data_IF_154554066796
#
_entry.id   IF_154554066796
#
_cell.length_a   1.000
_cell.length_b   1.000
_cell.length_c   1.000
_cell.angle_alpha   90.00
_cell.angle_beta   90.00
_cell.angle_gamma   90.00
#
_symmetry.space_group_name_H-M   'P 1'
#
loop_
_entity.id
_entity.type
_entity.pdbx_description
1 polymer ?
#
# COMPACT_ATOMS: atom_id res chain seq x y z
N UNK A 1 28.41 18.38 -13.31
CA UNK A 1 28.60 17.46 -12.39
C UNK A 1 27.93 18.03 -11.19
N UNK A 2 27.32 16.92 -10.64
CA UNK A 2 26.02 17.53 -9.02
C UNK A 2 26.76 17.90 -7.86
N UNK A 3 27.36 18.93 -7.04
CA UNK A 3 27.97 18.79 -6.04
C UNK A 3 27.22 17.95 -4.87
N UNK A 4 28.08 16.90 -4.72
CA UNK A 4 27.32 15.99 -3.36
C UNK A 4 27.36 16.22 -2.40
N UNK A 5 28.15 17.49 -1.70
CA UNK A 5 27.92 18.44 -0.66
C UNK A 5 26.09 19.19 -0.49
N UNK A 6 25.70 19.09 -2.46
CA UNK A 6 24.38 20.02 -1.82
C UNK A 6 23.23 19.28 -1.54
N UNK A 7 23.37 18.24 -1.55
CA UNK A 7 22.77 17.30 -0.45
C UNK A 7 22.32 17.43 1.28
N UNK A 8 21.08 18.20 1.02
CA UNK A 8 20.63 18.33 2.71
C UNK A 8 19.86 17.38 3.10
N UNK A 9 20.71 17.17 4.74
CA UNK A 9 20.30 16.43 5.29
C UNK A 9 18.71 16.90 5.99
N UNK A 10 18.10 17.69 6.21
CA UNK A 10 17.14 18.43 6.80
C UNK A 10 15.94 17.81 6.74
N UNK A 11 15.60 17.30 5.44
CA UNK A 11 14.60 16.28 5.30
C UNK A 11 14.33 15.24 6.64
N UNK A 12 15.63 14.57 6.69
CA UNK A 12 15.17 13.10 7.96
C UNK A 12 14.36 13.79 9.24
N UNK A 13 14.88 14.62 9.55
CA UNK A 13 14.17 15.38 10.81
C UNK A 13 12.86 15.65 10.67
N UNK A 14 11.72 16.31 9.07
CA UNK A 14 11.06 16.20 8.69
C UNK A 14 10.24 14.60 9.03
N UNK A 15 10.96 13.84 8.02
CA UNK A 15 10.52 12.42 8.26
C UNK A 15 10.25 11.51 9.40
N UNK A 16 11.55 11.84 10.31
CA UNK A 16 11.36 11.49 11.57
C UNK A 16 10.21 11.71 12.37
N UNK A 17 9.73 13.16 12.51
CA UNK A 17 8.61 13.51 12.73
C UNK A 17 7.28 12.80 12.19
N UNK A 18 7.03 12.66 10.69
CA UNK A 18 6.17 12.20 10.35
C UNK A 18 6.14 10.98 10.67
N UNK A 19 7.21 9.90 10.98
CA UNK A 19 7.01 8.59 11.35
C UNK A 19 6.88 8.31 12.71
N UNK A 20 7.20 9.43 13.77
CA UNK A 20 6.81 9.12 15.13
C UNK A 20 4.84 9.20 15.49
N UNK A 21 4.50 10.24 13.87
CA UNK A 21 3.01 10.30 14.31
C UNK A 21 2.21 8.90 13.49
N UNK A 22 3.12 8.84 12.60
CA UNK A 22 2.56 7.20 11.95
C UNK A 22 2.61 5.97 13.23
N UNK A 23 3.51 6.03 13.57
CA UNK A 23 3.84 4.92 15.18
C UNK A 23 2.60 4.97 15.80
N UNK A 24 2.14 6.27 16.19
CA UNK A 24 0.79 6.05 17.41
C UNK A 24 -0.39 5.88 16.81
N UNK A 25 -0.41 6.03 15.13
CA UNK A 25 -1.79 5.73 14.41
C UNK A 25 -1.56 4.26 13.63
N UNK A 26 -0.71 3.99 13.80
CA UNK A 26 0.00 2.90 12.73
C UNK A 26 -1.61 1.53 12.77
N UNK A 27 -1.60 1.46 13.99
CA UNK A 27 -3.07 0.61 14.09
C UNK A 27 -4.13 0.55 13.22
N UNK A 28 -4.92 2.13 12.73
CA UNK A 28 -5.59 2.52 12.33
C UNK A 28 -5.05 2.72 10.69
N UNK A 29 -3.95 3.18 10.89
CA UNK A 29 -3.93 3.60 9.39
C UNK A 29 -3.09 2.31 8.12
N UNK A 30 -2.91 1.18 9.55
CA UNK A 30 -2.49 0.10 8.41
C UNK A 30 -3.31 -1.18 8.52
N UNK A 31 -3.94 -1.32 9.27
CA UNK A 31 -4.95 -2.46 9.32
C UNK A 31 -6.20 -2.11 8.93
N UNK A 32 -6.84 -0.81 9.00
CA UNK A 32 -8.40 -0.44 8.49
C UNK A 32 -8.18 -1.19 6.89
N UNK A 33 -7.01 -0.45 6.11
CA UNK A 33 -6.87 -0.38 4.74
C UNK A 33 -6.33 -1.66 3.98
N UNK A 34 -5.49 -2.56 5.03
CA UNK A 34 -5.47 -3.86 4.98
C UNK A 34 -6.23 -4.92 4.86
N UNK A 35 -7.50 -4.43 5.51
CA UNK A 35 -9.11 -5.70 5.79
C UNK A 35 -9.59 -5.82 4.17
N UNK A 36 -9.90 -4.37 3.87
CA UNK A 36 -10.39 -3.85 2.70
C UNK A 36 -9.99 -5.18 2.01
N UNK A 37 -8.77 -5.19 1.19
CA UNK A 37 -7.83 -5.90 0.38
C UNK A 37 -8.02 -7.58 0.71
N UNK A 38 -7.99 -7.63 2.25
CA UNK A 38 -8.02 -9.05 2.57
C UNK A 38 -9.44 -9.40 2.40
N UNK A 39 -10.38 -8.95 2.66
CA UNK A 39 -11.73 -9.22 2.68
C UNK A 39 -12.35 -9.51 0.68
N UNK A 40 -11.57 -8.30 0.15
CA UNK A 40 -11.58 -8.63 -1.44
C UNK A 40 -11.21 -10.28 -1.97
N UNK A 41 -10.04 -10.36 -1.64
CA UNK A 41 -9.36 -11.91 -1.66
C UNK A 41 -10.46 -13.37 -1.18
N UNK A 42 -10.97 -12.83 0.13
CA UNK A 42 -11.51 -13.77 0.90
C UNK A 42 -13.21 -13.96 0.24
N UNK A 43 -13.76 -12.54 -0.09
CA UNK A 43 -14.91 -12.91 -1.44
C UNK A 43 -14.72 -13.05 -2.47
N UNK A 44 -13.89 -13.27 -3.15
CA UNK A 44 -13.32 -13.42 -4.56
C UNK A 44 -12.62 -14.99 -4.88
N UNK A 45 -11.98 -14.67 -3.71
CA UNK A 45 -11.40 -16.61 -3.20
C UNK A 45 -12.17 -17.66 -3.19
N UNK A 46 -13.91 -17.05 -1.52
CA UNK A 46 -14.70 -18.03 -1.97
C UNK A 46 -15.98 -18.46 -2.74
N UNK A 47 -15.50 -17.24 -3.74
CA UNK A 47 -16.75 -16.84 -4.47
C UNK A 47 -16.46 -17.18 -6.36
N UNK A 48 -15.08 -16.85 -6.10
CA UNK A 48 -14.58 -17.48 -7.94
C UNK A 48 -13.72 -18.38 -7.92
N UNK A 49 -13.65 -19.48 -6.64
CA UNK A 49 -12.59 -20.52 -6.94
C UNK A 49 -13.15 -21.64 -7.59
N UNK A 50 -14.60 -21.48 -7.14
CA UNK A 50 -15.59 -22.55 -8.20
C UNK A 50 -16.04 -22.15 -9.82
N UNK A 51 -15.81 -21.33 -10.28
CA UNK A 51 -15.79 -20.42 -11.60
C UNK A 51 -14.79 -20.30 -12.57
N UNK A 52 -13.57 -19.76 -11.93
CA UNK A 52 -12.29 -19.45 -12.55
C UNK A 52 -11.58 -20.62 -12.03
N UNK A 53 -11.01 -21.58 -12.73
CA UNK A 53 -10.07 -22.76 -12.70
C UNK A 53 -8.60 -21.97 -12.62
N UNK A 54 -8.22 -21.79 -13.41
CA UNK A 54 -6.58 -21.47 -14.27
C UNK A 54 -7.06 -20.08 -14.76
N UNK A 55 -5.87 -18.88 -14.74
CA UNK A 55 -5.78 -17.83 -14.97
C UNK A 55 -4.69 -18.41 -15.93
N UNK A 56 -4.53 -18.06 -17.30
CA UNK A 56 -3.16 -18.20 -18.04
C UNK A 56 -2.19 -17.06 -18.48
N UNK A 57 -1.42 -16.97 -17.83
CA UNK A 57 -0.78 -15.49 -17.93
C UNK A 57 0.50 -15.96 -18.38
N UNK A 58 1.32 -15.15 -18.63
CA UNK A 58 2.86 -15.06 -19.38
C UNK A 58 3.76 -16.74 -19.65
N UNK A 59 2.62 -17.67 -19.94
CA UNK A 59 3.28 -18.99 -20.07
C UNK A 59 3.34 -19.62 -18.57
N UNK A 60 2.51 -19.15 -17.75
CA UNK A 60 2.80 -20.13 -16.62
C UNK A 60 0.91 -20.07 -15.89
N UNK A 61 0.41 -20.86 -15.22
CA UNK A 61 -0.81 -20.72 -14.59
C UNK A 61 -1.30 -20.52 -12.99
N UNK A 62 -1.98 -19.48 -13.33
CA UNK A 62 -2.23 -19.26 -11.82
C UNK A 62 -3.65 -19.39 -11.53
N UNK A 63 -3.69 -19.63 -9.74
CA UNK A 63 -4.91 -19.24 -9.52
C UNK A 63 -5.61 -17.83 -9.47
N UNK A 64 -6.83 -17.60 -9.84
CA UNK A 64 -7.43 -16.09 -9.92
C UNK A 64 -6.94 -15.11 -8.74
N UNK A 65 -6.73 -16.22 -7.90
CA UNK A 65 -6.37 -15.36 -6.37
C UNK A 65 -5.34 -14.77 -6.53
N UNK A 66 -4.04 -15.78 -7.17
CA UNK A 66 -2.82 -15.98 -7.00
C UNK A 66 -2.41 -14.39 -8.05
N UNK A 67 -2.93 -14.28 -9.32
CA UNK A 67 -3.13 -13.19 -9.74
C UNK A 67 -3.69 -11.94 -10.06
N UNK A 68 -5.00 -12.16 -8.73
CA UNK A 68 -5.55 -10.94 -8.40
C UNK A 68 -4.91 -9.85 -7.19
N UNK A 69 -4.37 -11.11 -6.17
CA UNK A 69 -3.71 -10.55 -4.70
C UNK A 69 -2.70 -9.56 -5.26
N UNK A 70 -1.22 -9.33 -6.18
CA UNK A 70 -0.70 -8.36 -5.90
C UNK A 70 -1.21 -7.41 -6.58
N UNK A 71 -1.95 -6.96 -7.36
CA UNK A 71 -2.98 -5.97 -7.81
C UNK A 71 -3.17 -5.42 -6.69
N UNK A 72 -4.26 -6.09 -6.07
CA UNK A 72 -4.92 -5.65 -4.09
C UNK A 72 -3.97 -4.86 -3.53
N UNK A 73 -2.66 -5.30 -3.46
CA UNK A 73 -1.78 -5.02 -2.63
C UNK A 73 -1.27 -3.42 -3.19
N UNK A 74 -0.96 -4.00 -4.72
CA UNK A 74 -0.49 -2.77 -4.92
C UNK A 74 -1.41 -1.47 -4.67
N UNK A 75 -2.46 -1.91 -5.17
CA UNK A 75 -3.91 -0.39 -4.99
C UNK A 75 -3.76 -0.05 -3.59
N UNK A 76 -3.73 -1.47 -3.04
CA UNK A 76 -4.05 -0.45 -1.66
C UNK A 76 -2.50 0.23 -0.66
N UNK A 77 -1.13 -0.01 -0.98
CA UNK A 77 -0.19 0.92 -0.48
C UNK A 77 -0.33 1.93 -1.58
N UNK A 78 -0.87 2.15 -3.15
CA UNK A 78 -0.74 3.51 -3.10
C UNK A 78 -1.97 4.50 -2.63
N UNK A 79 -3.06 4.28 -2.50
CA UNK A 79 -4.18 4.84 -1.99
C UNK A 79 -3.54 5.11 -0.50
N UNK A 80 -3.05 4.59 0.72
CA UNK A 80 -2.60 4.77 1.69
C UNK A 80 -1.12 5.36 1.80
N UNK A 81 -0.55 5.42 0.97
CA UNK A 81 0.70 6.59 0.22
C UNK A 81 0.23 7.80 0.35
N UNK A 82 -1.15 8.06 -1.32
CA UNK A 82 -1.52 9.04 -1.03
C UNK A 82 -2.09 9.79 0.05
N UNK A 83 -3.34 8.78 0.59
CA UNK A 83 -3.63 10.07 1.99
C UNK A 83 -2.86 10.25 3.23
N UNK A 84 -1.54 9.93 3.29
CA UNK A 84 -0.26 9.71 4.14
C UNK A 84 -0.08 11.37 3.56
N UNK A 85 0.81 11.55 2.14
CA UNK A 85 1.28 12.06 1.66
C UNK A 85 0.79 13.86 1.21
N UNK A 86 -0.84 13.56 1.43
CA UNK A 86 -1.17 15.18 0.76
C UNK A 86 -2.14 15.40 2.14
N UNK A 87 -3.20 14.42 2.78
CA UNK A 87 -3.92 14.78 3.83
C UNK A 87 -3.20 15.22 4.92
N UNK A 88 -2.35 13.62 5.50
CA UNK A 88 -1.57 13.81 6.54
C UNK A 88 -0.61 14.64 6.63
N UNK A 89 0.07 15.10 5.53
CA UNK A 89 1.37 15.84 5.76
C UNK A 89 0.32 17.86 5.59
N UNK A 90 -0.90 17.85 4.97
CA UNK A 90 -1.54 19.23 5.09
C UNK A 90 -1.67 19.72 6.45
N UNK A 91 -2.61 18.41 6.84
CA UNK A 91 -2.95 18.86 8.12
C UNK A 91 -2.07 19.01 9.69
N UNK A 92 -0.73 18.48 9.31
CA UNK A 92 0.35 18.66 9.95
C UNK A 92 1.29 19.66 10.30
N UNK A 93 1.12 20.25 8.50
CA UNK A 93 1.83 21.84 8.59
C UNK A 93 0.61 23.25 8.70
N UNK A 94 -0.42 22.93 9.15
CA UNK A 94 -1.52 24.15 9.70
C UNK A 94 -1.39 23.54 11.66
#
# INVERSE_FOLDING_TARGET
MIDPKAFSWRFLRVWERNLMVYKKIWKVNFLTPLLEPLFYILAFGLGFSGLIDTVHYGGADFSYTAFIAPALIATAVMWNSFFETTYGSFVRMY
#
